data_IF_848361071540
#
_entry.id   IF_848361071540
#
_cell.length_a   1.000
_cell.length_b   1.000
_cell.length_c   1.000
_cell.angle_alpha   90.00
_cell.angle_beta   90.00
_cell.angle_gamma   90.00
#
_symmetry.space_group_name_H-M   'P 1'
#
loop_
_entity.id
_entity.type
_entity.pdbx_description
1 polymer ?
#
# COMPACT_ATOMS: atom_id res chain seq x y z
N UNK A 1 19.46 109.33 -8.10
CA UNK A 1 19.17 109.11 -6.57
C UNK A 1 17.69 108.34 -6.72
N UNK A 2 17.46 107.56 -6.30
CA UNK A 2 16.18 106.77 -5.57
C UNK A 2 15.32 106.89 -6.20
N UNK A 3 13.74 106.09 -6.31
CA UNK A 3 13.89 104.54 -5.93
C UNK A 3 12.25 104.03 -6.00
N UNK A 4 11.88 102.95 -5.76
CA UNK A 4 10.73 102.56 -5.51
C UNK A 4 9.54 102.03 -6.60
N UNK A 5 8.44 100.80 -6.51
CA UNK A 5 7.19 100.92 -6.74
C UNK A 5 6.20 101.01 -6.97
N UNK A 6 4.99 100.58 -7.61
CA UNK A 6 4.61 99.51 -7.20
C UNK A 6 3.95 98.38 -8.08
N UNK A 7 3.37 97.75 -7.13
CA UNK A 7 1.84 96.50 -7.32
C UNK A 7 0.68 96.44 -8.08
N UNK A 8 0.28 96.24 -8.82
CA UNK A 8 -1.23 95.30 -9.30
C UNK A 8 -1.98 94.79 -10.13
N UNK A 9 -2.23 93.64 -10.64
CA UNK A 9 -3.50 93.13 -9.85
C UNK A 9 -4.63 93.34 -11.54
N UNK A 10 -5.18 92.24 -11.82
CA UNK A 10 -6.72 92.13 -12.42
C UNK A 10 -7.07 92.51 -13.99
N UNK A 11 -7.56 91.68 -14.69
CA UNK A 11 -8.48 91.53 -15.71
C UNK A 11 -8.73 91.96 -16.61
N UNK A 12 -9.02 91.14 -17.64
CA UNK A 12 -9.71 90.83 -18.46
C UNK A 12 -10.33 92.34 -19.52
N UNK A 13 -10.39 92.09 -20.90
CA UNK A 13 -11.45 92.21 -21.43
C UNK A 13 -11.91 93.84 -22.48
N UNK A 14 -11.69 93.07 -23.90
CA UNK A 14 -12.11 94.01 -25.14
C UNK A 14 -11.06 94.29 -26.42
N UNK A 15 -11.68 93.22 -27.11
CA UNK A 15 -12.07 93.94 -28.96
C UNK A 15 -11.04 94.35 -29.52
N UNK A 16 -11.62 93.61 -30.69
CA UNK A 16 -10.96 93.73 -32.25
C UNK A 16 -11.11 95.15 -32.25
N UNK A 17 -10.25 95.56 -33.70
CA UNK A 17 -9.47 96.65 -34.67
C UNK A 17 -9.13 95.30 -35.50
N UNK A 18 -9.60 96.46 -37.08
CA UNK A 18 -10.40 95.66 -38.33
C UNK A 18 -8.75 96.34 -39.06
N UNK A 19 -8.78 95.30 -39.82
CA UNK A 19 -7.53 95.26 -41.50
C UNK A 19 -7.97 96.66 -41.59
N UNK A 20 -6.79 97.53 -42.34
CA UNK A 20 -6.75 98.11 -43.88
C UNK A 20 -5.34 97.47 -44.06
N UNK A 21 -5.46 97.16 -45.35
CA UNK A 21 -4.57 96.68 -46.73
C UNK A 21 -3.16 97.88 -47.05
N UNK A 22 -2.06 97.07 -47.29
CA UNK A 22 -1.82 97.37 -49.07
C UNK A 22 -0.60 95.87 -49.24
N UNK A 23 -1.31 95.85 -50.16
CA UNK A 23 -0.19 94.67 -51.21
C UNK A 23 1.04 94.35 -51.07
N UNK A 24 1.69 93.02 -50.88
CA UNK A 24 2.25 93.21 -51.49
C UNK A 24 2.28 91.43 -52.21
N UNK A 25 2.79 91.31 -53.00
CA UNK A 25 2.83 90.30 -54.15
C UNK A 25 3.48 89.22 -53.77
N UNK A 26 3.60 88.11 -53.33
CA UNK A 26 4.00 86.92 -53.03
C UNK A 26 2.94 85.54 -52.78
N UNK A 27 2.76 85.39 -54.58
CA UNK A 27 2.07 84.11 -54.50
C UNK A 27 3.13 82.81 -54.00
N UNK A 28 3.37 82.28 -53.13
CA UNK A 28 3.34 80.77 -52.81
C UNK A 28 2.81 80.07 -53.72
N UNK A 29 3.28 79.18 -54.68
CA UNK A 29 3.04 78.22 -55.42
C UNK A 29 2.66 77.27 -54.58
N UNK A 30 1.30 77.15 -54.39
CA UNK A 30 1.01 76.47 -53.83
C UNK A 30 0.70 75.23 -54.74
N UNK A 31 1.82 74.46 -55.32
CA UNK A 31 1.34 73.18 -56.35
C UNK A 31 1.14 72.19 -54.83
N UNK A 32 0.19 71.18 -54.63
CA UNK A 32 -0.21 70.28 -53.87
C UNK A 32 1.13 69.31 -54.67
N UNK A 33 2.08 69.22 -53.29
CA UNK A 33 3.17 67.91 -53.17
C UNK A 33 2.15 66.94 -53.25
N UNK A 34 3.17 65.99 -54.34
CA UNK A 34 2.36 64.36 -54.76
C UNK A 34 2.56 63.66 -53.38
N UNK A 35 1.39 63.01 -52.81
CA UNK A 35 1.57 62.33 -52.11
C UNK A 35 2.70 61.22 -51.93
N UNK A 36 3.51 61.36 -50.76
CA UNK A 36 5.20 60.49 -50.59
C UNK A 36 4.37 59.25 -50.89
N UNK A 37 5.17 58.39 -50.74
CA UNK A 37 5.28 56.94 -50.69
C UNK A 37 5.17 56.87 -49.02
N UNK A 38 4.89 55.74 -48.70
CA UNK A 38 4.18 55.44 -47.26
C UNK A 38 5.63 53.97 -46.87
N UNK A 39 6.91 54.30 -46.61
CA UNK A 39 7.71 53.44 -46.56
C UNK A 39 8.47 52.90 -44.89
N UNK A 40 8.09 51.71 -44.69
CA UNK A 40 8.23 51.39 -43.43
C UNK A 40 10.05 50.82 -43.27
N UNK A 41 10.52 50.90 -42.40
CA UNK A 41 12.26 50.47 -41.69
C UNK A 41 11.79 49.21 -42.31
N UNK A 42 11.32 47.92 -42.25
CA UNK A 42 11.08 46.61 -42.38
C UNK A 42 10.03 46.47 -42.99
N UNK A 43 10.32 45.15 -44.10
CA UNK A 43 9.27 44.71 -44.92
C UNK A 43 8.45 43.39 -43.78
N UNK A 44 9.60 42.65 -43.08
CA UNK A 44 9.25 41.62 -41.84
C UNK A 44 10.10 41.93 -40.93
N UNK A 45 9.60 41.05 -39.78
CA UNK A 45 9.91 40.94 -38.91
C UNK A 45 9.39 39.67 -38.05
N UNK A 46 10.74 39.23 -37.21
CA UNK A 46 10.94 37.64 -36.49
C UNK A 46 10.82 38.11 -34.93
N UNK A 47 10.05 37.65 -34.12
CA UNK A 47 9.79 37.65 -32.58
C UNK A 47 9.35 36.58 -31.91
N UNK A 48 9.98 36.60 -30.54
CA UNK A 48 9.57 35.73 -29.63
C UNK A 48 7.97 35.63 -28.91
N UNK A 49 7.44 35.25 -28.52
CA UNK A 49 5.87 35.57 -27.69
C UNK A 49 6.33 35.99 -26.44
N UNK A 50 5.79 37.21 -26.17
CA UNK A 50 6.54 38.48 -25.33
C UNK A 50 7.38 39.40 -25.74
N UNK A 51 7.85 39.27 -26.71
CA UNK A 51 8.99 39.97 -27.31
C UNK A 51 8.06 41.17 -27.56
N UNK A 52 8.98 42.49 -27.75
CA UNK A 52 8.34 43.51 -28.16
C UNK A 52 9.50 44.47 -29.16
N UNK A 53 9.46 44.65 -30.42
CA UNK A 53 10.13 45.47 -31.20
C UNK A 53 9.70 47.01 -31.49
N UNK A 54 10.46 47.53 -32.12
CA UNK A 54 9.84 49.18 -32.35
C UNK A 54 10.94 49.30 -33.76
N UNK A 55 9.77 49.59 -34.79
CA UNK A 55 10.53 50.52 -35.96
C UNK A 55 10.06 51.41 -36.60
N UNK A 56 10.93 52.34 -37.28
CA UNK A 56 10.29 53.52 -37.85
C UNK A 56 9.72 53.50 -39.11
N UNK A 57 9.05 55.03 -39.31
CA UNK A 57 8.04 55.02 -40.81
C UNK A 57 9.28 56.08 -41.39
N UNK A 58 10.23 55.45 -42.66
CA UNK A 58 11.28 56.77 -42.42
C UNK A 58 10.25 57.24 -43.75
N UNK A 59 9.45 57.00 -44.87
CA UNK A 59 8.58 57.91 -45.35
C UNK A 59 7.12 57.75 -45.43
N UNK A 60 6.23 58.96 -45.73
CA UNK A 60 4.96 59.04 -46.06
C UNK A 60 4.53 60.66 -45.47
N UNK A 61 3.33 60.58 -45.20
CA UNK A 61 2.51 61.79 -44.86
C UNK A 61 1.63 62.11 -43.95
N UNK A 62 2.17 61.37 -43.10
CA UNK A 62 2.23 61.95 -41.16
C UNK A 62 0.80 61.43 -40.91
N UNK A 63 0.75 61.41 -39.72
CA UNK A 63 -0.95 60.82 -38.92
C UNK A 63 -1.31 59.46 -39.32
N UNK A 64 -0.28 58.16 -38.93
CA UNK A 64 -0.12 57.21 -39.18
C UNK A 64 -1.11 56.36 -38.24
N UNK A 65 -1.20 55.32 -39.07
CA UNK A 65 -2.65 54.51 -38.23
C UNK A 65 -2.06 52.81 -37.96
N UNK A 66 -2.73 52.27 -37.46
CA UNK A 66 -2.02 50.38 -38.14
C UNK A 66 -3.27 49.24 -37.61
N UNK A 67 -3.33 48.66 -38.61
CA UNK A 67 -3.93 47.59 -38.32
C UNK A 67 -3.24 46.24 -38.89
N UNK A 68 -3.50 45.25 -37.47
CA UNK A 68 -3.19 43.82 -37.11
C UNK A 68 -4.06 43.32 -37.70
N UNK A 69 -4.14 42.27 -38.91
CA UNK A 69 -4.73 41.26 -39.87
C UNK A 69 -5.08 40.00 -38.26
N UNK A 70 -4.22 39.48 -37.84
CA UNK A 70 -4.52 38.87 -36.87
C UNK A 70 -4.03 39.31 -35.59
N UNK A 71 -4.54 39.71 -34.73
CA UNK A 71 -4.73 40.16 -33.28
C UNK A 71 -4.03 39.56 -32.25
N UNK A 72 -4.42 37.87 -31.84
CA UNK A 72 -4.04 36.80 -31.78
C UNK A 72 -2.62 36.68 -31.37
N UNK A 73 -1.87 36.48 -32.67
CA UNK A 73 -0.91 37.08 -33.19
C UNK A 73 0.84 37.42 -32.00
N UNK A 74 -0.46 39.15 -32.69
CA UNK A 74 0.44 39.90 -31.98
C UNK A 74 -0.21 41.71 -32.24
N UNK A 75 -0.09 42.18 -31.41
CA UNK A 75 -0.54 43.50 -31.54
C UNK A 75 0.49 44.54 -32.16
N UNK A 76 0.42 45.76 -32.71
CA UNK A 76 0.96 46.71 -33.14
C UNK A 76 0.11 48.45 -32.32
N UNK A 77 1.37 49.40 -31.97
CA UNK A 77 0.80 50.81 -31.87
C UNK A 77 1.76 51.99 -32.83
N UNK A 78 0.87 53.01 -33.10
CA UNK A 78 1.66 53.88 -33.75
C UNK A 78 1.63 55.44 -33.01
N UNK A 79 2.91 56.01 -32.51
CA UNK A 79 3.11 56.93 -32.08
C UNK A 79 4.32 58.06 -32.70
N UNK A 80 3.76 58.95 -33.18
CA UNK A 80 4.04 59.71 -34.43
C UNK A 80 5.10 58.88 -35.52
N UNK A 81 6.22 58.41 -35.90
CA UNK A 81 6.94 57.90 -36.76
C UNK A 81 7.28 56.52 -36.31
N UNK A 82 6.64 56.35 -35.04
CA UNK A 82 7.65 54.53 -34.41
C UNK A 82 6.49 54.38 -34.04
N UNK A 83 6.47 52.31 -34.62
CA UNK A 83 6.00 51.20 -34.91
C UNK A 83 6.16 50.73 -33.51
N UNK A 84 5.49 50.20 -32.75
CA UNK A 84 5.90 49.49 -31.63
C UNK A 84 4.83 48.36 -32.05
N UNK A 85 5.75 47.22 -31.90
CA UNK A 85 4.71 45.36 -31.63
C UNK A 85 5.37 44.83 -30.90
N UNK A 86 3.95 44.20 -30.19
CA UNK A 86 4.18 43.22 -29.25
C UNK A 86 3.33 42.05 -29.65
N UNK A 87 4.39 40.71 -29.57
CA UNK A 87 4.08 39.30 -29.80
C UNK A 87 3.47 38.75 -29.11
N UNK A 88 2.53 38.02 -29.61
CA UNK A 88 1.25 37.26 -28.23
C UNK A 88 1.67 35.84 -28.18
N UNK A 89 1.18 35.81 -29.47
CA UNK A 89 1.22 34.09 -29.53
C UNK A 89 1.70 33.41 -30.89
N UNK A 90 2.47 32.22 -30.85
CA UNK A 90 2.78 31.65 -32.20
C UNK A 90 2.08 31.95 -33.08
N UNK A 91 2.24 32.37 -34.30
CA UNK A 91 1.74 32.09 -35.54
C UNK A 91 2.40 33.15 -36.69
N UNK A 92 1.63 33.90 -37.62
CA UNK A 92 1.90 34.34 -38.82
C UNK A 92 1.26 36.11 -38.73
N UNK A 93 1.14 36.98 -38.85
CA UNK A 93 0.40 38.32 -39.04
C UNK A 93 0.75 39.23 -39.72
N UNK A 94 0.16 39.86 -40.74
CA UNK A 94 0.74 41.13 -40.97
C UNK A 94 -0.04 42.79 -40.55
N UNK A 95 1.19 42.93 -40.19
CA UNK A 95 1.08 44.90 -40.09
C UNK A 95 0.25 45.49 -40.77
N UNK A 96 -0.72 46.36 -41.11
CA UNK A 96 -0.35 47.27 -42.07
C UNK A 96 0.00 48.31 -41.20
N UNK A 97 -0.16 49.77 -42.12
CA UNK A 97 0.00 51.08 -41.51
C UNK A 97 -0.50 52.24 -42.90
N UNK A 98 -1.11 52.82 -42.38
CA UNK A 98 -2.06 53.73 -43.47
C UNK A 98 -1.75 55.07 -42.69
N UNK A 99 -1.28 56.12 -43.89
CA UNK A 99 -1.16 57.49 -43.46
C UNK A 99 -1.99 58.62 -43.97
N UNK A 100 -2.13 60.25 -43.41
CA UNK A 100 -3.69 60.76 -44.18
C UNK A 100 -4.07 61.42 -45.67
N UNK A 101 -2.95 60.51 -46.58
CA UNK A 101 -3.29 60.28 -47.66
C UNK A 101 -3.86 58.91 -48.01
N UNK A 102 -3.92 58.29 -47.57
CA UNK A 102 -4.48 56.91 -47.35
C UNK A 102 -3.47 56.03 -48.36
N UNK A 103 -2.21 56.04 -48.23
CA UNK A 103 -1.13 55.14 -48.70
C UNK A 103 -0.63 54.19 -47.49
N UNK A 104 -0.69 53.37 -48.15
CA UNK A 104 0.00 51.78 -47.10
C UNK A 104 0.65 51.28 -47.38
N UNK A 105 1.52 50.48 -46.05
CA UNK A 105 3.00 49.68 -46.25
C UNK A 105 2.62 48.37 -45.39
N UNK A 106 2.93 47.87 -45.45
CA UNK A 106 2.56 46.41 -44.78
C UNK A 106 3.82 45.61 -44.29
N UNK A 107 4.16 45.40 -42.77
CA UNK A 107 5.12 44.24 -42.30
C UNK A 107 4.66 43.09 -42.16
N UNK A 108 5.16 42.10 -42.46
CA UNK A 108 5.22 40.50 -41.87
C UNK A 108 5.62 40.53 -40.78
N UNK A 109 4.87 39.89 -39.50
CA UNK A 109 5.09 39.63 -38.49
C UNK A 109 5.32 37.82 -37.87
N UNK A 110 6.39 37.56 -37.82
CA UNK A 110 6.49 35.73 -37.29
C UNK A 110 6.71 36.23 -36.53
N UNK A 111 5.62 35.26 -35.09
CA UNK A 111 5.80 34.88 -33.88
C UNK A 111 6.72 33.62 -33.52
N UNK A 112 7.54 33.84 -33.38
CA UNK A 112 8.28 32.09 -32.88
C UNK A 112 7.77 31.58 -31.75
N UNK A 113 7.59 30.34 -31.29
CA UNK A 113 6.99 29.81 -30.37
C UNK A 113 8.56 29.93 -28.62
N UNK A 114 8.26 29.53 -27.90
CA UNK A 114 9.17 29.25 -26.95
C UNK A 114 9.24 28.02 -26.42
N UNK A 115 10.36 27.38 -26.99
CA UNK A 115 10.68 25.57 -26.34
C UNK A 115 10.35 25.54 -25.10
N UNK A 116 9.57 24.08 -24.38
CA UNK A 116 8.57 23.96 -23.21
C UNK A 116 8.80 23.02 -22.88
N UNK A 117 8.92 22.46 -21.72
CA UNK A 117 8.18 21.16 -21.53
C UNK A 117 6.42 21.01 -21.18
N UNK A 118 6.10 20.79 -22.26
CA UNK A 118 4.40 20.60 -21.89
C UNK A 118 3.70 19.65 -20.29
N UNK A 119 4.51 18.38 -20.71
CA UNK A 119 4.28 17.43 -19.67
C UNK A 119 4.96 17.97 -18.28
N UNK A 120 4.99 18.55 -17.15
CA UNK A 120 6.06 18.59 -16.60
C UNK A 120 6.14 18.04 -14.97
N UNK A 121 5.20 16.58 -14.82
CA UNK A 121 5.76 16.08 -14.16
C UNK A 121 4.92 14.64 -14.64
N UNK A 122 5.93 13.91 -14.66
CA UNK A 122 5.14 12.32 -15.20
C UNK A 122 5.66 11.12 -13.96
N UNK A 123 5.50 10.51 -13.99
CA UNK A 123 4.86 8.60 -12.91
C UNK A 123 5.40 7.67 -14.31
N UNK A 124 6.41 6.78 -14.06
CA UNK A 124 6.72 5.63 -14.84
C UNK A 124 7.06 4.47 -13.90
N UNK A 125 6.53 3.49 -14.11
CA UNK A 125 7.05 2.21 -13.16
C UNK A 125 8.54 1.44 -13.49
N UNK A 126 9.43 1.39 -12.91
CA UNK A 126 10.43 0.61 -13.22
C UNK A 126 10.75 -0.28 -13.94
N UNK A 127 11.40 0.13 -14.73
CA UNK A 127 11.30 -0.93 -16.23
C UNK A 127 10.85 -0.51 -17.41
N UNK A 128 9.45 0.05 -17.29
CA UNK A 128 8.47 0.68 -17.83
C UNK A 128 8.86 2.17 -18.61
N UNK A 129 8.16 2.47 -20.08
CA UNK A 129 8.58 3.77 -20.72
C UNK A 129 7.16 4.78 -20.55
N UNK A 130 7.25 5.94 -20.92
CA UNK A 130 6.52 7.10 -20.60
C UNK A 130 6.87 8.01 -21.50
N UNK A 131 5.45 8.59 -22.34
CA UNK A 131 6.38 9.86 -23.22
C UNK A 131 5.75 11.23 -22.23
N UNK A 132 6.42 11.69 -22.48
CA UNK A 132 6.53 13.31 -22.07
C UNK A 132 6.90 14.18 -23.43
N UNK A 133 5.59 15.04 -23.27
CA UNK A 133 5.39 16.22 -24.47
C UNK A 133 6.22 17.43 -24.45
N UNK A 134 6.99 17.97 -25.46
CA UNK A 134 7.66 19.04 -25.61
C UNK A 134 6.27 20.33 -26.79
N UNK A 135 6.88 21.11 -26.52
CA UNK A 135 6.65 22.12 -27.52
C UNK A 135 7.65 23.07 -27.88
N UNK A 136 7.63 23.28 -29.47
CA UNK A 136 8.84 24.32 -30.46
C UNK A 136 9.90 23.74 -30.07
N UNK A 137 10.29 22.56 -29.93
CA UNK A 137 11.40 21.65 -29.80
C UNK A 137 11.64 21.10 -31.03
N UNK A 138 13.20 20.48 -30.76
CA UNK A 138 14.08 19.72 -32.21
C UNK A 138 14.62 18.72 -31.19
N UNK A 139 14.33 17.41 -32.19
CA UNK A 139 15.01 16.24 -31.76
C UNK A 139 16.30 15.99 -31.03
N UNK A 140 17.08 16.84 -31.32
CA UNK A 140 18.37 17.17 -30.68
C UNK A 140 18.28 17.70 -29.35
N UNK A 141 17.98 16.78 -28.76
CA UNK A 141 17.91 16.95 -26.84
C UNK A 141 19.51 16.82 -26.06
N UNK A 142 19.20 17.54 -25.08
CA UNK A 142 20.36 17.16 -23.99
C UNK A 142 19.65 16.96 -23.00
N UNK A 143 19.49 16.20 -22.43
CA UNK A 143 18.59 15.90 -20.67
C UNK A 143 19.47 15.51 -20.22
N UNK A 144 19.75 16.12 -18.91
CA UNK A 144 20.32 15.77 -17.55
C UNK A 144 19.65 15.50 -16.56
N UNK A 145 19.68 14.19 -15.69
CA UNK A 145 18.70 13.76 -14.74
C UNK A 145 19.21 13.64 -13.11
N UNK A 146 18.77 14.59 -12.49
CA UNK A 146 19.27 14.59 -11.08
C UNK A 146 17.90 13.58 -10.25
N UNK A 147 18.47 13.17 -9.24
CA UNK A 147 19.37 12.10 -9.39
C UNK A 147 20.24 11.32 -10.46
N UNK A 148 21.40 11.42 -10.66
CA UNK A 148 21.65 10.28 -11.61
C UNK A 148 21.03 8.69 -11.72
N UNK A 149 20.62 8.04 -12.76
CA UNK A 149 20.24 6.60 -12.72
C UNK A 149 19.31 6.70 -12.41
N UNK A 150 17.99 7.46 -11.93
CA UNK A 150 16.76 7.70 -11.92
C UNK A 150 16.15 6.98 -13.51
N UNK A 151 15.99 7.71 -13.70
CA UNK A 151 15.79 7.61 -16.15
C UNK A 151 16.70 7.58 -16.87
N UNK A 152 16.37 7.16 -17.45
CA UNK A 152 17.25 7.16 -19.27
C UNK A 152 16.14 7.83 -19.97
N UNK A 153 16.18 9.37 -20.61
CA UNK A 153 15.68 9.88 -21.33
C UNK A 153 16.24 10.05 -22.83
N UNK A 154 15.35 9.83 -24.15
CA UNK A 154 15.38 10.14 -25.40
C UNK A 154 14.57 10.77 -25.73
N UNK A 155 15.09 11.25 -26.86
CA UNK A 155 14.25 11.75 -27.82
C UNK A 155 13.55 10.92 -28.69
N UNK A 156 12.13 10.64 -28.89
CA UNK A 156 11.18 10.20 -29.88
C UNK A 156 10.93 10.91 -31.46
N UNK A 157 10.61 12.24 -31.12
CA UNK A 157 10.44 13.12 -32.09
C UNK A 157 10.68 14.43 -31.57
N UNK A 158 10.61 15.65 -32.39
CA UNK A 158 11.12 16.81 -32.09
C UNK A 158 9.52 17.32 -31.07
N UNK A 159 9.12 16.68 -30.96
CA UNK A 159 8.31 17.19 -30.33
C UNK A 159 7.78 16.14 -28.44
N UNK A 160 8.39 14.92 -28.55
CA UNK A 160 7.91 14.16 -27.59
C UNK A 160 9.64 13.41 -27.74
N UNK A 161 9.72 13.12 -25.59
CA UNK A 161 10.69 12.36 -24.89
C UNK A 161 10.26 10.92 -24.56
N UNK A 162 10.96 10.30 -25.06
CA UNK A 162 10.42 8.89 -24.07
C UNK A 162 11.60 8.99 -22.63
N UNK A 163 10.89 8.62 -21.12
CA UNK A 163 11.34 8.38 -20.22
C UNK A 163 11.49 6.92 -19.94
N UNK A 164 12.49 5.97 -19.63
CA UNK A 164 12.32 5.05 -19.57
C UNK A 164 12.56 5.04 -17.43
N UNK A 165 11.33 4.37 -16.66
CA UNK A 165 12.25 4.46 -15.05
C UNK A 165 13.42 3.13 -14.84
N UNK A 166 14.42 3.36 -14.47
CA UNK A 166 15.66 2.71 -13.87
C UNK A 166 15.80 2.10 -12.55
N UNK A 167 15.15 2.98 -11.38
CA UNK A 167 15.24 2.63 -10.26
C UNK A 167 14.31 3.55 -9.40
N UNK A 168 13.62 3.39 -8.46
CA UNK A 168 12.42 3.78 -7.53
C UNK A 168 12.97 4.95 -6.98
N UNK A 169 12.66 5.81 -7.04
CA UNK A 169 12.82 7.06 -6.53
C UNK A 169 12.41 8.17 -7.32
N UNK A 170 12.61 9.47 -6.89
CA UNK A 170 11.97 11.25 -7.97
C UNK A 170 13.22 11.67 -8.16
N UNK A 171 13.08 11.90 -9.52
CA UNK A 171 14.13 12.82 -10.45
C UNK A 171 13.77 14.04 -10.97
N UNK A 172 14.45 15.17 -11.11
CA UNK A 172 14.00 16.31 -12.28
C UNK A 172 14.96 16.18 -12.92
N UNK A 173 14.14 16.19 -14.36
CA UNK A 173 15.17 16.13 -15.37
C UNK A 173 15.27 17.83 -16.41
N UNK A 174 16.30 17.89 -16.56
CA UNK A 174 16.61 19.39 -17.43
C UNK A 174 16.78 18.79 -18.61
N UNK A 175 15.90 19.37 -19.66
CA UNK A 175 16.02 19.29 -20.97
C UNK A 175 16.71 20.43 -21.96
N UNK A 176 17.62 20.04 -22.44
CA UNK A 176 17.87 21.17 -23.29
C UNK A 176 17.92 20.79 -25.13
N UNK A 177 16.66 21.96 -25.60
CA UNK A 177 17.31 22.02 -27.02
C UNK A 177 18.39 22.46 -27.18
N UNK A 178 19.11 21.96 -27.93
CA UNK A 178 20.27 22.03 -28.23
C UNK A 178 20.93 23.31 -29.59
N UNK A 179 19.75 22.82 -30.24
CA UNK A 179 19.74 24.10 -31.69
C UNK A 179 18.98 25.44 -31.65
N UNK A 180 18.19 25.44 -30.23
CA UNK A 180 17.68 26.57 -29.84
C UNK A 180 18.44 27.12 -28.46
N UNK A 181 19.41 26.39 -27.47
CA UNK A 181 20.28 26.30 -26.71
C UNK A 181 19.23 26.76 -25.15
N UNK A 182 17.55 26.45 -25.52
CA UNK A 182 16.86 26.46 -24.66
C UNK A 182 16.78 25.70 -23.37
N UNK A 183 15.93 25.91 -22.41
CA UNK A 183 16.05 24.83 -21.17
C UNK A 183 14.93 25.03 -20.83
N UNK A 184 14.23 23.76 -20.09
CA UNK A 184 12.96 23.87 -19.60
C UNK A 184 13.01 22.17 -18.43
N UNK A 185 12.16 22.18 -18.08
CA UNK A 185 12.37 21.04 -16.57
C UNK A 185 11.00 20.04 -16.32
N UNK A 186 10.83 19.12 -15.80
CA UNK A 186 9.50 18.43 -15.71
C UNK A 186 10.42 17.66 -14.35
N UNK A 187 9.40 17.42 -13.32
CA UNK A 187 9.35 16.09 -12.70
C UNK A 187 9.48 14.56 -13.02
N UNK A 188 10.34 13.62 -12.51
CA UNK A 188 9.65 12.31 -12.45
C UNK A 188 9.70 11.66 -11.51
N UNK A 189 8.63 10.61 -11.44
CA UNK A 189 8.62 9.70 -9.91
C UNK A 189 8.72 8.54 -10.74
N UNK A 190 9.72 7.58 -10.34
CA UNK A 190 9.89 6.32 -10.66
C UNK A 190 9.29 5.35 -9.56
N UNK A 191 7.97 4.69 -9.94
CA UNK A 191 7.62 3.80 -8.75
C UNK A 191 7.93 2.11 -9.26
N UNK A 192 8.19 1.53 -7.72
CA UNK A 192 8.43 0.23 -7.81
C UNK A 192 7.44 -0.57 -8.56
N UNK A 193 7.42 -1.61 -9.14
CA UNK A 193 6.66 -3.11 -9.60
C UNK A 193 5.85 -2.76 -8.41
N UNK A 194 4.00 -2.77 -8.84
CA UNK A 194 3.45 -3.37 -7.85
C UNK A 194 3.41 -4.82 -7.55
N UNK A 195 3.46 -4.82 -6.05
CA UNK A 195 3.60 -6.53 -5.47
C UNK A 195 2.61 -7.07 -5.85
N UNK A 196 2.15 -8.30 -6.11
CA UNK A 196 1.09 -8.64 -6.44
C UNK A 196 1.23 -10.67 -6.29
N UNK A 197 0.46 -10.93 -5.69
CA UNK A 197 0.48 -12.26 -5.72
C UNK A 197 -0.70 -13.35 -6.17
N UNK A 198 -0.82 -14.71 -7.03
CA UNK A 198 -1.72 -15.25 -6.99
C UNK A 198 -2.82 -15.87 -6.40
N UNK A 199 -2.55 -15.70 -4.84
CA UNK A 199 -3.61 -16.19 -3.58
C UNK A 199 -3.45 -15.43 -2.85
N UNK A 200 -4.94 -14.50 -1.91
CA UNK A 200 -4.29 -14.06 -0.79
C UNK A 200 -5.16 -14.96 0.65
N UNK A 201 -5.50 -15.75 0.09
CA UNK A 201 -6.17 -16.51 0.93
C UNK A 201 -6.49 -18.17 0.67
N UNK A 202 -6.68 -18.95 1.73
CA UNK A 202 -7.07 -20.15 1.27
C UNK A 202 -6.85 -21.30 2.52
N UNK A 203 -7.58 -22.74 2.97
CA UNK A 203 -7.42 -23.58 3.57
C UNK A 203 -6.45 -24.43 3.22
N UNK A 204 -5.40 -24.95 4.37
CA UNK A 204 -4.67 -26.24 4.22
C UNK A 204 -5.31 -27.25 5.61
N UNK A 205 -4.72 -28.28 5.13
CA UNK A 205 -4.76 -29.81 5.79
C UNK A 205 -3.25 -29.53 6.57
N UNK A 206 -2.89 -29.69 7.90
CA UNK A 206 -1.54 -30.53 8.47
C UNK A 206 -1.23 -31.23 7.96
N UNK A 207 0.43 -31.31 7.55
CA UNK A 207 1.01 -31.46 5.97
C UNK A 207 1.04 -31.35 5.19
N UNK A 208 0.59 -30.71 4.73
CA UNK A 208 -0.21 -30.48 3.34
C UNK A 208 0.67 -29.07 2.67
N UNK A 209 0.96 -28.79 1.63
CA UNK A 209 1.83 -27.60 1.11
C UNK A 209 1.03 -27.05 -0.26
N UNK A 210 0.86 -25.90 -0.04
CA UNK A 210 0.17 -24.92 -1.50
C UNK A 210 1.66 -24.05 -1.28
N UNK A 211 1.32 -23.87 -2.98
CA UNK A 211 2.41 -22.82 -3.75
C UNK A 211 1.62 -21.77 -4.41
N UNK A 212 2.05 -20.30 -3.96
CA UNK A 212 1.80 -19.18 -4.02
C UNK A 212 2.62 -18.63 -5.06
N UNK A 213 2.17 -17.76 -6.46
CA UNK A 213 3.09 -17.32 -7.07
C UNK A 213 3.25 -15.91 -6.80
N UNK A 214 4.25 -15.45 -7.05
CA UNK A 214 4.61 -13.62 -6.78
C UNK A 214 4.16 -13.44 -8.67
N UNK A 215 3.56 -12.67 -8.81
CA UNK A 215 3.26 -12.51 -10.11
C UNK A 215 3.84 -11.00 -10.58
N UNK A 216 3.93 -10.02 -9.60
CA UNK A 216 4.68 -8.86 -9.48
C UNK A 216 5.31 -8.22 -8.60
N UNK A 217 6.37 -7.57 -8.38
CA UNK A 217 6.87 -7.05 -7.47
C UNK A 217 8.25 -7.11 -7.47
N UNK A 218 9.58 -6.59 -6.55
CA UNK A 218 10.54 -6.00 -6.07
C UNK A 218 11.36 -6.95 -5.56
N UNK A 219 12.78 -7.91 -6.63
CA UNK A 219 13.14 -8.93 -5.63
C UNK A 219 13.84 -8.77 -4.72
N UNK A 220 14.20 -9.52 -3.74
CA UNK A 220 14.87 -9.61 -2.45
C UNK A 220 13.26 -9.74 -1.37
N UNK A 221 12.60 -11.25 -2.07
CA UNK A 221 11.16 -11.08 -0.98
C UNK A 221 11.40 -11.64 0.65
N UNK A 222 10.97 -11.57 1.45
CA UNK A 222 11.23 -11.49 2.70
C UNK A 222 10.11 -11.96 3.54
N UNK A 223 10.03 -13.46 4.14
CA UNK A 223 9.26 -13.65 5.00
C UNK A 223 8.91 -13.29 6.38
N UNK A 224 7.45 -12.77 6.93
CA UNK A 224 7.03 -12.68 8.53
C UNK A 224 6.14 -13.03 8.96
N UNK A 225 6.08 -14.34 9.87
CA UNK A 225 4.66 -14.85 10.51
C UNK A 225 4.51 -13.73 11.43
N UNK A 226 2.74 -14.21 11.46
CA UNK A 226 1.87 -13.98 12.90
C UNK A 226 1.70 -14.89 13.86
N UNK A 227 2.22 -16.09 13.32
CA UNK A 227 2.34 -17.59 14.23
C UNK A 227 3.09 -18.41 13.34
N UNK A 228 4.43 -19.18 14.13
CA UNK A 228 5.45 -19.62 13.23
C UNK A 228 4.73 -21.17 13.69
N UNK A 229 4.17 -21.34 14.40
CA UNK A 229 3.53 -22.72 14.78
C UNK A 229 2.62 -23.77 13.72
N UNK A 230 1.86 -22.80 13.26
CA UNK A 230 0.45 -23.30 12.09
C UNK A 230 1.22 -23.41 10.49
N UNK A 231 1.92 -22.51 10.09
CA UNK A 231 2.51 -23.01 8.68
C UNK A 231 3.79 -22.19 8.66
N UNK A 232 4.65 -22.90 7.73
CA UNK A 232 5.96 -22.56 7.52
C UNK A 232 5.84 -21.85 5.74
N UNK A 233 6.34 -20.69 5.82
CA UNK A 233 7.04 -20.20 4.37
C UNK A 233 8.67 -20.90 3.87
N UNK A 234 8.60 -21.00 2.58
CA UNK A 234 10.27 -20.82 1.99
C UNK A 234 9.40 -20.06 0.56
N UNK A 235 10.65 -19.31 0.02
CA UNK A 235 10.68 -18.82 -1.07
C UNK A 235 11.69 -19.45 -2.18
N UNK A 236 11.26 -19.54 -2.96
CA UNK A 236 12.37 -19.92 -4.69
C UNK A 236 11.76 -19.37 -5.79
N UNK A 237 12.71 -18.50 -5.55
CA UNK A 237 12.66 -17.04 -7.16
C UNK A 237 11.06 -16.31 -6.66
N UNK A 238 10.22 -16.69 -7.71
CA UNK A 238 8.84 -16.06 -7.76
C UNK A 238 7.48 -17.03 -6.85
N UNK A 239 8.34 -18.07 -6.09
CA UNK A 239 7.03 -18.89 -5.70
C UNK A 239 6.90 -19.22 -4.24
N UNK A 240 6.24 -19.25 -3.55
CA UNK A 240 6.56 -19.10 -1.54
C UNK A 240 5.72 -20.49 -1.93
N UNK A 241 5.99 -21.29 -1.18
CA UNK A 241 5.77 -22.93 -0.49
C UNK A 241 5.28 -22.32 0.54
N UNK A 242 4.05 -23.03 0.93
CA UNK A 242 3.35 -22.79 2.54
C UNK A 242 3.76 -23.92 2.48
N UNK A 243 3.85 -24.67 4.05
CA UNK A 243 3.71 -25.94 4.18
C UNK A 243 2.88 -26.17 5.67
N UNK A 244 1.73 -26.41 6.07
CA UNK A 244 0.97 -26.50 6.82
C UNK A 244 2.09 -27.50 8.32
N UNK A 245 1.61 -26.64 9.66
CA UNK A 245 2.20 -27.12 10.67
C UNK A 245 1.38 -27.80 12.22
N UNK A 246 0.34 -26.91 12.10
CA UNK A 246 -0.48 -27.29 13.05
C UNK A 246 -1.42 -26.36 12.84
N UNK A 247 -2.65 -27.06 13.86
CA UNK A 247 -4.30 -26.24 13.53
C UNK A 247 -4.20 -24.84 13.71
N UNK A 248 -4.96 -23.92 12.97
CA UNK A 248 -5.04 -22.56 13.57
C UNK A 248 -5.39 -21.47 12.30
N UNK A 249 -5.10 -20.70 12.71
CA UNK A 249 -4.72 -19.35 11.45
C UNK A 249 -3.87 -18.55 11.92
N UNK A 250 -3.17 -18.15 10.19
CA UNK A 250 -1.92 -17.68 10.51
C UNK A 250 -2.45 -16.61 9.22
N UNK A 251 -1.31 -15.48 9.27
CA UNK A 251 -1.22 -14.28 8.15
C UNK A 251 0.48 -14.94 8.06
N UNK A 252 0.68 -14.96 6.49
CA UNK A 252 2.50 -14.83 6.43
C UNK A 252 2.07 -13.49 5.36
N UNK A 253 3.31 -12.87 5.63
CA UNK A 253 3.47 -11.44 5.42
C UNK A 253 4.31 -11.40 4.61
N UNK A 254 4.54 -11.16 3.34
CA UNK A 254 5.90 -11.35 2.22
C UNK A 254 6.19 -9.65 2.03
N UNK A 255 7.32 -9.58 2.08
CA UNK A 255 7.97 -7.69 1.88
C UNK A 255 8.88 -7.89 0.65
N UNK A 256 8.75 -6.89 -0.25
CA UNK A 256 9.73 -7.34 -1.92
C UNK A 256 10.61 -6.07 -1.49
N UNK A 257 11.60 -6.04 -2.10
CA UNK A 257 12.85 -5.08 -2.00
C UNK A 257 12.27 -3.39 -1.62
N UNK A 258 11.03 -3.56 -2.10
CA UNK A 258 10.64 -1.72 -2.21
C UNK A 258 9.76 -1.32 -0.93
N UNK A 259 9.75 -2.23 0.29
CA UNK A 259 8.69 -2.28 1.21
C UNK A 259 7.44 -2.56 1.10
N UNK A 260 7.13 -3.13 -0.22
CA UNK A 260 5.53 -3.41 -0.45
C UNK A 260 5.22 -4.89 0.02
N UNK A 261 4.03 -4.94 1.12
CA UNK A 261 3.07 -6.34 1.21
C UNK A 261 2.60 -6.48 0.91
N UNK A 262 2.65 -7.90 1.28
CA UNK A 262 1.60 -8.82 0.47
C UNK A 262 1.07 -10.00 1.64
N UNK A 263 -0.12 -10.24 1.71
CA UNK A 263 -0.53 -10.73 3.18
C UNK A 263 -0.85 -12.03 2.33
N UNK A 264 -1.12 -13.46 2.95
CA UNK A 264 -1.55 -14.57 2.68
C UNK A 264 -2.78 -15.04 3.83
N UNK A 265 -3.35 -15.01 3.97
CA UNK A 265 -4.28 -15.74 4.96
C UNK A 265 -4.51 -17.34 5.15
N UNK A 266 -3.87 -17.73 6.05
CA UNK A 266 -3.59 -19.35 5.94
C UNK A 266 -4.83 -19.55 7.40
N UNK A 267 -6.24 -20.41 6.51
CA UNK A 267 -6.28 -21.18 8.26
C UNK A 267 -5.96 -22.56 7.97
N UNK A 268 -5.20 -23.44 8.88
CA UNK A 268 -4.81 -24.80 8.84
C UNK A 268 -6.19 -25.34 9.51
N UNK A 269 -6.84 -26.28 9.27
CA UNK A 269 -7.44 -27.23 9.93
C UNK A 269 -6.64 -28.19 10.65
N UNK A 270 -6.44 -28.65 12.05
CA UNK A 270 -6.39 -29.80 12.65
C UNK A 270 -6.40 -30.72 11.37
N UNK A 271 -5.36 -31.67 11.26
CA UNK A 271 -5.73 -33.06 10.41
C UNK A 271 -7.37 -33.28 10.81
N UNK A 272 -8.24 -33.29 9.75
CA UNK A 272 -9.54 -33.42 9.85
C UNK A 272 -9.58 -35.15 10.37
N UNK A 273 -9.81 -35.76 11.43
CA UNK A 273 -9.62 -37.07 11.58
C UNK A 273 -11.44 -36.92 10.96
N UNK A 274 -11.55 -36.89 9.68
CA UNK A 274 -12.66 -36.72 8.63
C UNK A 274 -13.23 -38.30 7.78
N UNK A 275 -12.37 -39.21 8.33
CA UNK A 275 -12.96 -40.78 7.98
C UNK A 275 -11.68 -41.51 8.79
N UNK A 276 -11.51 -41.74 9.77
CA UNK A 276 -10.71 -42.27 10.71
C UNK A 276 -11.26 -42.70 11.64
N UNK A 277 -12.39 -42.17 12.38
CA UNK A 277 -13.36 -42.94 13.73
C UNK A 277 -14.92 -43.67 12.73
N UNK A 278 -14.71 -44.79 13.55
CA UNK A 278 -16.09 -45.50 13.32
C UNK A 278 -17.08 -44.68 14.29
N UNK A 279 -18.34 -44.81 14.51
CA UNK A 279 -19.18 -44.03 15.86
C UNK A 279 -20.13 -44.95 15.65
N UNK A 280 -20.09 -45.65 16.70
CA UNK A 280 -21.18 -46.90 16.67
C UNK A 280 -22.36 -46.60 18.17
N UNK A 281 -23.27 -47.87 17.78
CA UNK A 281 -24.24 -46.90 19.02
C UNK A 281 -24.45 -48.12 20.15
N UNK A 282 -24.32 -47.75 21.39
CA UNK A 282 -23.31 -48.88 22.67
C UNK A 282 -24.79 -49.81 22.89
N UNK A 283 -24.68 -51.06 23.01
CA UNK A 283 -25.44 -51.95 22.92
C UNK A 283 -26.12 -52.70 24.31
N UNK A 284 -26.73 -53.01 24.86
CA UNK A 284 -27.39 -53.43 26.71
C UNK A 284 -27.20 -52.52 27.42
N UNK A 285 -26.62 -51.98 28.67
CA UNK A 285 -26.75 -51.37 29.47
C UNK A 285 -25.68 -49.88 29.07
N UNK A 286 -25.51 -49.81 27.67
CA UNK A 286 -24.81 -48.51 27.30
C UNK A 286 -25.79 -48.16 25.88
N UNK A 287 -27.05 -48.51 26.11
CA UNK A 287 -28.07 -47.93 24.86
C UNK A 287 -28.28 -46.35 24.73
N UNK A 288 -27.35 -46.23 23.75
CA UNK A 288 -27.46 -44.11 23.27
C UNK A 288 -26.14 -43.25 23.42
N UNK A 289 -25.26 -44.40 24.19
CA UNK A 289 -23.78 -44.17 23.82
C UNK A 289 -23.52 -44.52 22.77
N UNK A 290 -22.52 -43.28 22.25
CA UNK A 290 -21.80 -43.31 20.63
C UNK A 290 -20.63 -43.75 20.89
N UNK A 291 -19.78 -44.73 20.86
CA UNK A 291 -18.54 -44.94 21.25
C UNK A 291 -17.89 -44.35 19.71
N UNK A 292 -16.94 -43.97 19.71
CA UNK A 292 -16.14 -43.64 19.15
C UNK A 292 -14.78 -44.14 19.05
N UNK A 293 -14.35 -45.40 17.81
CA UNK A 293 -13.17 -46.17 18.00
C UNK A 293 -12.94 -45.64 16.03
N UNK A 294 -10.98 -46.29 16.20
CA UNK A 294 -10.62 -46.07 14.74
C UNK A 294 -11.03 -47.41 13.80
N UNK A 295 -11.59 -46.82 12.83
CA UNK A 295 -11.13 -47.65 11.60
C UNK A 295 -10.23 -48.02 11.73
N UNK A 296 -10.19 -49.70 10.77
CA UNK A 296 -9.16 -50.86 10.17
C UNK A 296 -7.86 -49.64 9.56
N UNK A 297 -6.81 -49.81 9.98
CA UNK A 297 -5.91 -48.66 9.72
C UNK A 297 -5.46 -47.66 9.74
N UNK A 298 -6.41 -47.11 10.93
CA UNK A 298 -6.39 -45.95 10.89
C UNK A 298 -4.82 -45.05 11.19
N UNK A 299 -4.70 -44.00 11.57
CA UNK A 299 -3.37 -43.44 12.11
C UNK A 299 -4.05 -41.81 12.48
N UNK A 300 -3.95 -41.73 13.88
CA UNK A 300 -4.10 -40.17 14.39
C UNK A 300 -3.15 -39.75 14.46
N UNK A 301 -2.84 -38.48 13.92
CA UNK A 301 -1.28 -37.80 14.21
C UNK A 301 -1.89 -36.40 14.49
N UNK A 302 -1.54 -35.77 15.16
CA UNK A 302 -1.40 -34.17 15.15
C UNK A 302 -2.43 -33.69 16.62
N UNK A 303 -3.12 -32.93 16.41
CA UNK A 303 -4.28 -32.38 16.75
C UNK A 303 -5.88 -33.00 16.31
N UNK A 304 -6.05 -33.92 17.32
CA UNK A 304 -7.53 -34.69 17.32
C UNK A 304 -8.72 -33.88 17.35
N UNK A 305 -9.54 -34.21 16.41
CA UNK A 305 -11.10 -33.25 16.72
C UNK A 305 -12.02 -34.90 17.11
N UNK A 306 -12.81 -35.27 17.93
CA UNK A 306 -13.58 -36.09 18.20
C UNK A 306 -15.25 -35.75 17.29
N UNK A 307 -15.90 -36.58 16.36
CA UNK A 307 -16.80 -36.50 15.71
C UNK A 307 -17.76 -36.02 16.48
N UNK A 308 -18.88 -34.58 16.21
CA UNK A 308 -19.54 -34.77 16.56
C UNK A 308 -21.00 -35.06 17.98
N UNK A 309 -21.17 -36.02 16.65
CA UNK A 309 -21.80 -37.28 17.57
C UNK A 309 -21.28 -38.13 18.86
N UNK A 310 -20.02 -38.01 18.68
CA UNK A 310 -19.49 -39.38 19.34
C UNK A 310 -19.50 -38.87 21.06
N UNK A 311 -19.93 -39.44 22.10
CA UNK A 311 -20.28 -39.75 23.47
C UNK A 311 -19.35 -40.46 24.28
N UNK A 312 -18.71 -41.18 24.23
CA UNK A 312 -17.94 -42.42 24.43
C UNK A 312 -16.61 -42.36 23.67
N UNK A 313 -15.63 -42.03 24.28
CA UNK A 313 -14.03 -43.04 23.62
C UNK A 313 -13.95 -44.62 24.03
N UNK A 314 -13.48 -45.31 22.54
CA UNK A 314 -13.38 -46.49 23.10
C UNK A 314 -11.82 -46.97 24.13
N UNK A 315 -12.06 -48.28 24.46
CA UNK A 315 -11.43 -48.39 25.04
C UNK A 315 -9.75 -48.41 24.88
N UNK A 316 -8.41 -47.53 25.21
CA UNK A 316 -7.25 -48.37 23.79
C UNK A 316 -7.04 -47.71 22.99
N UNK A 317 -8.50 -46.87 22.36
CA UNK A 317 -8.11 -45.98 21.05
C UNK A 317 -6.77 -45.45 20.52
N UNK A 318 -6.31 -44.72 21.63
CA UNK A 318 -4.76 -43.92 21.40
C UNK A 318 -3.57 -44.91 22.42
N UNK A 319 -3.61 -45.95 22.58
CA UNK A 319 -2.43 -46.22 23.66
C UNK A 319 -1.13 -46.21 22.50
N UNK A 320 -0.33 -45.89 23.25
CA UNK A 320 1.39 -45.87 22.82
C UNK A 320 1.24 -44.78 21.42
N UNK A 321 0.02 -43.96 21.18
CA UNK A 321 0.52 -43.08 20.04
C UNK A 321 1.07 -41.79 20.44
N UNK A 322 2.81 -41.60 19.55
CA UNK A 322 3.20 -40.61 20.25
C UNK A 322 3.18 -39.20 18.90
N UNK A 323 2.03 -39.77 17.85
CA UNK A 323 2.22 -38.12 17.14
C UNK A 323 0.96 -37.39 17.35
N UNK A 324 0.10 -37.89 18.67
CA UNK A 324 -0.78 -36.97 19.00
C UNK A 324 -0.42 -36.00 20.04
N UNK A 325 -0.66 -34.24 19.50
CA UNK A 325 0.03 -33.68 20.27
C UNK A 325 -1.36 -32.99 20.99
N UNK A 326 -2.41 -33.18 20.68
CA UNK A 326 -3.55 -32.44 21.71
C UNK A 326 -5.00 -33.10 21.29
N UNK A 327 -6.11 -33.50 21.80
CA UNK A 327 -7.23 -33.92 22.02
C UNK A 327 -8.62 -32.68 22.38
N UNK A 328 -9.58 -32.69 21.20
CA UNK A 328 -10.62 -31.76 21.93
C UNK A 328 -11.71 -32.99 22.32
N UNK A 329 -12.01 -33.17 23.14
CA UNK A 329 -12.78 -34.08 23.47
C UNK A 329 -14.33 -33.48 24.44
N UNK A 330 -15.07 -32.01 23.89
CA UNK A 330 -15.95 -31.55 23.91
C UNK A 330 -17.49 -32.14 23.99
N UNK A 331 -17.68 -32.93 23.66
CA UNK A 331 -18.58 -33.69 23.42
C UNK A 331 -18.77 -35.04 24.37
N UNK A 332 -17.56 -35.40 24.40
CA UNK A 332 -16.94 -36.91 25.33
C UNK A 332 -17.88 -37.14 26.87
N UNK A 333 -18.66 -38.02 27.03
CA UNK A 333 -19.00 -38.28 28.72
C UNK A 333 -18.13 -39.03 29.33
N UNK A 334 -17.78 -40.36 28.54
CA UNK A 334 -16.96 -41.04 28.97
C UNK A 334 -15.51 -41.56 28.28
N UNK A 335 -14.63 -42.14 29.12
CA UNK A 335 -13.05 -41.93 28.51
C UNK A 335 -12.47 -43.28 28.78
N UNK A 336 -12.37 -44.26 28.13
CA UNK A 336 -12.74 -45.67 28.19
C UNK A 336 -11.02 -45.90 28.58
N UNK A 337 -10.85 -47.43 29.38
CA UNK A 337 -9.27 -47.60 30.07
C UNK A 337 -8.23 -47.30 28.66
N UNK A 338 -7.45 -47.26 29.53
CA UNK A 338 -6.58 -47.25 28.06
C UNK A 338 -6.43 -45.76 27.45
N UNK A 339 -7.56 -45.34 26.92
CA UNK A 339 -8.00 -44.66 25.81
C UNK A 339 -6.70 -43.90 25.49
N UNK A 340 -5.66 -43.16 26.14
CA UNK A 340 -4.57 -42.47 25.66
C UNK A 340 -3.01 -42.65 26.60
N UNK A 341 -3.16 -44.38 26.85
CA UNK A 341 -1.61 -44.80 27.49
C UNK A 341 -0.61 -44.26 27.04
N UNK A 342 0.29 -44.24 27.08
CA UNK A 342 1.83 -44.13 27.00
C UNK A 342 1.26 -42.98 25.49
N UNK A 343 0.77 -41.97 25.69
CA UNK A 343 0.78 -40.96 24.38
C UNK A 343 1.39 -39.73 25.10
N UNK A 344 2.62 -39.72 24.50
CA UNK A 344 3.73 -38.93 25.64
C UNK A 344 4.36 -37.60 24.75
N UNK A 345 3.56 -37.53 23.60
CA UNK A 345 3.69 -36.10 22.97
C UNK A 345 1.98 -35.15 23.36
N UNK A 346 1.26 -35.91 23.68
CA UNK A 346 -0.04 -35.45 24.09
C UNK A 346 -0.07 -34.03 25.15
N UNK A 347 0.18 -33.30 24.93
CA UNK A 347 0.40 -32.13 25.84
C UNK A 347 -0.99 -31.68 26.05
N UNK A 348 -2.13 -31.71 25.48
CA UNK A 348 -3.50 -30.98 26.07
C UNK A 348 -4.44 -31.59 25.36
N UNK A 349 -5.89 -31.55 26.46
CA UNK A 349 -6.57 -32.43 26.16
C UNK A 349 -7.90 -31.60 26.88
N UNK A 350 -9.34 -31.14 26.15
CA UNK A 350 -10.00 -30.33 26.61
C UNK A 350 -10.93 -31.42 26.60
N UNK A 351 -11.94 -31.61 27.96
CA UNK A 351 -12.86 -32.57 28.52
C UNK A 351 -13.43 -31.52 28.73
N UNK A 352 -15.10 -30.72 28.47
CA UNK A 352 -15.64 -30.12 29.00
C UNK A 352 -17.49 -31.07 29.48
N UNK A 353 -17.48 -31.91 29.22
CA UNK A 353 -18.44 -32.78 29.55
C UNK A 353 -18.21 -33.95 30.17
N UNK A 354 -16.66 -34.45 30.71
CA UNK A 354 -16.13 -35.59 31.22
C UNK A 354 -17.20 -36.26 32.07
N UNK A 355 -17.31 -37.08 32.57
CA UNK A 355 -17.92 -37.33 33.83
C UNK A 355 -17.21 -38.94 34.17
N UNK A 356 -16.96 -39.74 33.36
CA UNK A 356 -15.61 -40.75 33.95
C UNK A 356 -14.95 -40.97 33.08
N UNK A 357 -13.50 -41.00 33.79
CA UNK A 357 -12.52 -41.30 33.07
C UNK A 357 -11.84 -42.54 33.69
N UNK A 358 -11.83 -43.71 32.99
CA UNK A 358 -11.17 -45.34 32.81
C UNK A 358 -9.79 -45.33 33.20
N UNK A 359 -9.72 -46.75 33.75
CA UNK A 359 -8.53 -47.31 34.27
C UNK A 359 -7.31 -46.77 33.14
N UNK A 360 -6.41 -46.10 34.02
CA UNK A 360 -5.22 -46.39 32.92
C UNK A 360 -5.41 -45.68 31.56
N UNK A 361 -6.24 -44.23 31.64
CA UNK A 361 -6.89 -43.75 30.83
C UNK A 361 -5.92 -43.11 29.85
N UNK A 362 -5.14 -42.06 30.78
CA UNK A 362 -3.83 -41.21 30.37
C UNK A 362 -2.80 -42.36 31.25
N UNK A 363 -2.08 -43.08 31.49
CA UNK A 363 -1.05 -43.65 32.30
C UNK A 363 0.07 -43.21 31.47
N UNK A 364 1.26 -42.18 31.87
CA UNK A 364 2.21 -42.27 31.06
C UNK A 364 1.93 -41.01 30.26
N UNK A 365 1.10 -40.26 29.66
CA UNK A 365 0.90 -39.51 28.89
C UNK A 365 1.43 -37.92 29.08
N UNK A 366 1.62 -37.56 28.13
CA UNK A 366 2.42 -35.95 27.80
C UNK A 366 2.29 -35.04 28.79
N UNK A 367 1.04 -34.60 29.09
CA UNK A 367 0.49 -33.84 29.55
C UNK A 367 1.06 -32.97 30.38
N UNK A 368 1.09 -30.97 29.80
CA UNK A 368 1.68 -30.37 30.75
C UNK A 368 0.35 -29.98 31.73
N UNK A 369 -0.36 -29.49 31.45
CA UNK A 369 -1.75 -28.99 32.24
C UNK A 369 -2.69 -29.81 32.05
N UNK A 370 -3.92 -30.08 32.99
CA UNK A 370 -4.95 -30.29 32.42
C UNK A 370 -5.97 -29.90 33.50
N UNK A 371 -7.35 -29.69 32.72
CA UNK A 371 -8.54 -29.02 33.58
C UNK A 371 -9.74 -30.22 33.38
N UNK A 372 -10.02 -30.84 35.23
CA UNK A 372 -11.14 -31.57 35.53
C UNK A 372 -12.45 -31.21 35.35
N UNK A 373 -13.45 -31.73 34.64
CA UNK A 373 -14.82 -30.10 34.71
C UNK A 373 -15.63 -30.45 35.76
N UNK A 374 -16.52 -30.18 35.97
CA UNK A 374 -17.40 -29.78 36.94
C UNK A 374 -18.35 -30.96 36.81
N UNK A 375 -18.47 -31.59 35.84
CA UNK A 375 -19.21 -32.28 35.40
C UNK A 375 -18.59 -34.11 35.62
N UNK A 376 -17.40 -33.76 36.19
CA UNK A 376 -16.82 -35.12 36.56
C UNK A 376 -16.93 -36.03 38.10
N UNK A 377 -17.69 -37.35 37.33
CA UNK A 377 -18.16 -37.96 38.50
C UNK A 377 -17.24 -39.29 39.18
N UNK A 378 -16.54 -39.64 38.32
CA UNK A 378 -15.72 -40.89 38.73
C UNK A 378 -14.31 -40.96 37.72
N UNK A 379 -13.12 -41.21 38.60
CA UNK A 379 -11.95 -41.29 38.11
C UNK A 379 -11.22 -42.44 38.88
N UNK A 380 -11.01 -43.50 37.86
CA UNK A 380 -10.56 -44.66 38.06
C UNK A 380 -9.25 -44.96 38.02
N UNK A 381 -8.21 -46.02 38.71
CA UNK A 381 -7.56 -46.47 39.25
C UNK A 381 -6.11 -46.42 38.10
N UNK A 382 -5.05 -45.41 38.87
CA UNK A 382 -3.89 -44.82 37.34
C UNK A 382 -3.95 -44.39 36.34
N UNK A 383 -5.44 -43.65 36.71
CA UNK A 383 -5.77 -43.00 35.07
C UNK A 383 -4.76 -41.66 34.67
N UNK A 384 -4.27 -40.92 35.66
CA UNK A 384 -3.12 -40.11 35.38
C UNK A 384 -1.51 -40.22 36.03
N UNK A 385 -1.56 -41.67 36.00
CA UNK A 385 0.02 -41.92 36.78
C UNK A 385 0.93 -41.76 35.95
N UNK A 386 2.17 -41.47 36.44
CA UNK A 386 3.38 -41.14 35.77
C UNK A 386 3.18 -39.53 34.51
N UNK A 387 2.35 -38.92 34.59
CA UNK A 387 2.59 -37.99 33.97
C UNK A 387 3.53 -36.96 34.79
N UNK A 388 4.73 -37.13 33.80
CA UNK A 388 5.83 -36.43 34.82
C UNK A 388 5.85 -35.27 34.29
N UNK A 389 5.71 -34.45 32.93
CA UNK A 389 5.28 -33.31 32.47
C UNK A 389 4.13 -32.28 33.32
N UNK A 390 3.34 -33.59 34.02
CA UNK A 390 1.88 -32.42 34.43
C UNK A 390 2.18 -31.66 35.64
N UNK A 391 2.26 -30.24 35.60
CA UNK A 391 2.73 -29.36 36.79
C UNK A 391 1.24 -28.21 37.04
N UNK A 392 0.12 -28.10 36.10
CA UNK A 392 -0.99 -27.72 36.48
C UNK A 392 -2.28 -28.66 36.47
N UNK A 393 -3.22 -29.35 37.64
CA UNK A 393 -4.12 -29.58 37.36
C UNK A 393 -5.31 -28.80 38.10
N UNK A 394 -6.14 -28.36 36.82
CA UNK A 394 -7.44 -27.44 37.82
C UNK A 394 -8.52 -28.61 37.83
N UNK A 395 -9.45 -27.87 38.86
CA UNK A 395 -10.45 -28.89 39.08
C UNK A 395 -11.45 -27.89 39.41
N UNK A 396 -12.52 -27.80 38.40
CA UNK A 396 -13.95 -27.60 38.79
C UNK A 396 -14.82 -27.63 39.62
N UNK A 397 -14.98 -28.81 40.06
CA UNK A 397 -16.08 -29.24 41.51
C UNK A 397 -15.47 -28.55 42.93
N UNK A 398 -16.52 -28.19 43.20
CA UNK A 398 -16.38 -27.58 44.45
C UNK A 398 -16.41 -28.44 45.64
N UNK A 399 -16.39 -30.02 45.68
CA UNK A 399 -16.47 -30.63 46.28
C UNK A 399 -15.47 -31.51 45.93
N UNK A 400 -14.64 -32.19 46.58
CA UNK A 400 -13.71 -33.25 46.19
C UNK A 400 -14.37 -34.72 45.93
N UNK A 401 -14.42 -35.16 44.95
CA UNK A 401 -14.86 -36.40 44.38
C UNK A 401 -14.08 -38.23 44.37
N UNK A 402 -14.52 -38.77 44.92
CA UNK A 402 -13.84 -39.64 45.18
C UNK A 402 -12.91 -40.17 44.04
N UNK A 403 -11.86 -40.42 44.48
CA UNK A 403 -10.28 -41.47 43.46
C UNK A 403 -9.90 -42.16 44.17
N UNK A 404 -9.49 -43.05 42.97
CA UNK A 404 -9.07 -44.08 43.22
C UNK A 404 -7.41 -43.95 43.79
N UNK A 405 -7.05 -45.25 44.33
CA UNK A 405 -5.73 -45.01 44.52
C UNK A 405 -4.73 -45.01 43.49
N UNK A 406 -3.74 -44.43 43.49
CA UNK A 406 -2.59 -43.90 42.15
C UNK A 406 -2.77 -43.13 41.32
N UNK A 407 -4.77 -42.97 41.66
CA UNK A 407 -4.94 -42.08 40.41
C UNK A 407 -3.88 -40.83 39.73
N UNK A 408 -3.10 -39.94 40.59
CA UNK A 408 -2.30 -39.28 39.85
C UNK A 408 -0.39 -39.81 40.28
N UNK A 409 -0.52 -41.03 40.82
CA UNK A 409 0.72 -41.39 41.07
C UNK A 409 2.18 -41.03 40.70
N UNK A 410 3.29 -40.08 41.11
CA UNK A 410 4.19 -40.05 40.14
C UNK A 410 5.08 -40.11 41.41
N UNK A 411 6.73 -40.09 41.14
CA UNK A 411 7.95 -39.76 41.75
C UNK A 411 7.83 -38.59 42.77
N UNK A 412 8.11 -38.37 43.96
CA UNK A 412 8.21 -37.05 44.67
C UNK A 412 9.02 -35.78 44.38
N UNK A 413 9.72 -36.14 43.63
CA UNK A 413 10.54 -34.84 42.60
C UNK A 413 9.45 -34.51 41.40
N UNK A 414 8.93 -35.40 40.94
CA UNK A 414 7.75 -34.62 40.13
C UNK A 414 6.29 -34.05 40.69
N UNK A 415 5.86 -34.65 41.58
CA UNK A 415 4.98 -34.43 42.47
C UNK A 415 5.17 -32.81 43.19
N UNK A 416 6.39 -32.53 43.31
CA UNK A 416 7.12 -31.16 43.87
C UNK A 416 6.83 -30.26 42.73
N UNK A 417 6.29 -30.69 41.16
CA UNK A 417 5.89 -29.54 40.77
C UNK A 417 5.10 -29.35 39.97
N UNK A 418 3.59 -30.23 40.81
CA UNK A 418 2.59 -29.89 40.36
C UNK A 418 1.53 -29.36 41.74
N UNK A 419 0.81 -28.14 41.15
CA UNK A 419 0.01 -27.47 41.99
C UNK A 419 -1.42 -27.84 41.44
N UNK A 420 -2.17 -27.76 42.72
CA UNK A 420 -3.53 -28.46 42.45
C UNK A 420 -4.70 -26.64 42.27
N UNK A 421 -5.52 -26.03 41.48
CA UNK A 421 -6.02 -25.42 41.25
C UNK A 421 -7.70 -25.86 41.75
N UNK A 422 -8.58 -25.03 42.58
CA UNK A 422 -9.82 -25.85 42.94
C UNK A 422 -10.63 -24.25 42.87
N UNK A 423 -11.92 -24.21 43.32
CA UNK A 423 -12.64 -23.58 42.82
C UNK A 423 -12.70 -22.67 44.38
N UNK A 424 -12.94 -21.39 44.58
CA UNK A 424 -13.02 -20.37 45.55
C UNK A 424 -13.71 -20.77 46.56
N UNK A 425 -13.00 -21.00 48.15
CA UNK A 425 -13.88 -21.61 48.90
C UNK A 425 -13.96 -23.21 49.24
N UNK A 426 -12.98 -23.95 48.13
CA UNK A 426 -12.79 -25.39 48.46
C UNK A 426 -11.62 -25.62 48.83
N UNK A 427 -10.61 -24.94 49.40
CA UNK A 427 -9.07 -25.21 49.46
C UNK A 427 -9.47 -26.27 50.56
N UNK A 428 -9.81 -26.14 51.73
CA UNK A 428 -9.91 -27.09 52.71
C UNK A 428 -10.24 -28.35 52.55
N UNK A 429 -11.41 -28.30 51.86
CA UNK A 429 -12.40 -29.62 51.48
C UNK A 429 -11.21 -30.42 50.73
N UNK A 430 -10.14 -29.92 49.64
CA UNK A 430 -9.57 -30.76 48.84
C UNK A 430 -7.82 -31.25 49.52
N UNK A 431 -7.92 -30.14 50.62
CA UNK A 431 -6.66 -30.37 51.55
C UNK A 431 -6.86 -31.35 52.47
N UNK A 432 -8.13 -31.53 53.28
CA UNK A 432 -8.45 -32.32 54.11
C UNK A 432 -8.72 -33.86 52.97
N UNK A 433 -8.91 -34.19 51.92
CA UNK A 433 -9.04 -35.35 51.53
C UNK A 433 -7.49 -35.83 50.98
N UNK A 434 -7.00 -37.01 52.07
CA UNK A 434 -5.90 -37.37 51.58
C UNK A 434 -5.51 -37.95 50.48
N UNK A 435 -6.84 -38.77 49.83
CA UNK A 435 -6.58 -39.42 48.12
C UNK A 435 -6.36 -37.77 47.03
N UNK A 436 -6.22 -36.69 47.44
CA UNK A 436 -5.93 -35.55 46.63
C UNK A 436 -4.92 -34.74 47.51
N UNK A 437 -5.10 -34.51 48.34
CA UNK A 437 -3.72 -33.47 48.75
C UNK A 437 -2.28 -34.49 48.69
N UNK A 438 -2.10 -35.54 48.80
CA UNK A 438 -0.59 -36.12 48.42
C UNK A 438 -0.55 -36.61 46.97
N UNK A 439 -0.92 -35.73 46.20
CA UNK A 439 -1.13 -36.10 44.69
C UNK A 439 -0.29 -34.89 44.27
N UNK A 440 -0.01 -33.53 44.91
CA UNK A 440 0.24 -31.66 44.97
C UNK A 440 1.00 -31.53 45.95
N UNK A 441 1.86 -30.64 45.17
CA UNK A 441 2.44 -30.02 45.86
C UNK A 441 2.12 -28.79 46.94
N UNK A 442 1.25 -28.18 46.70
CA UNK A 442 0.19 -26.92 46.83
C UNK A 442 -0.90 -27.02 47.02
N UNK A 443 -2.02 -26.33 46.96
CA UNK A 443 -3.42 -26.34 46.65
C UNK A 443 -3.62 -24.72 46.66
N UNK A 444 -4.03 -24.12 45.53
CA UNK A 444 -4.54 -23.07 45.23
C UNK A 444 -5.84 -22.90 44.86
N UNK A 445 -6.59 -21.65 45.36
CA UNK A 445 -7.83 -21.55 44.67
C UNK A 445 -7.72 -20.32 43.70
N UNK A 446 -8.71 -20.37 42.32
CA UNK A 446 -9.15 -19.92 41.31
C UNK A 446 -9.59 -18.82 41.51
N UNK A 447 -8.92 -17.63 40.98
CA UNK A 447 -8.98 -16.14 41.74
C UNK A 447 -10.28 -15.66 41.22
#
# INVERSE_FOLDING_TARGET
MKRFNPFCVMVALFALIIAACSKDDNKVDNKPENPKELILEKTSLTLKVAETATLTVTSGNGSYTVKVADQAVASATVTQNTLKITAIAQGETVVTVADAKGKTASLSVTVTGIFAVVDKSVTVENGAKTDVKLQNGHANYNCVCVPEGIVLVSAKTDNVLSVEGLKVGSATVTVTDVQSGKQDIFEVTVTGMPFTISKNSFVLEVGNTEQVAITSGNPDYKVQYSIENVVKAQINGNVIHLTAVGAGKANVIITDAAQQKATIAVTVNGAVAGDIFDVDEGEDENEGEKVVSLKMNAVATGAITIPDEGTVLDASIFDGNKDITSADLKNITKIGDGAFKATTNLKKVVMTKVKSIGVQAFISSGLTELTLPASIETIKSMAFMNNYSLTKVTVLNPTPITISLNTFATSAQNREKRILYVPKGSKTAYENNENWAKNFKEIRELN
#
